data_IF_457123321704
#
_entry.id   IF_457123321704
#
_cell.length_a   1.000
_cell.length_b   1.000
_cell.length_c   1.000
_cell.angle_alpha   90.00
_cell.angle_beta   90.00
_cell.angle_gamma   90.00
#
_symmetry.space_group_name_H-M   'P 1'
#
loop_
_entity.id
_entity.type
_entity.pdbx_description
1 polymer ?
#
# COMPACT_ATOMS: atom_id res chain seq x y z
N UNK A 1 30.53 -10.21 -27.16
CA UNK A 1 29.42 -10.08 -26.45
C UNK A 1 28.88 -8.66 -26.34
N UNK A 2 27.71 -8.71 -26.27
CA UNK A 2 27.15 -7.17 -26.58
C UNK A 2 26.67 -6.57 -25.74
N UNK A 3 27.78 -5.39 -24.87
CA UNK A 3 27.00 -5.14 -23.87
C UNK A 3 26.32 -4.09 -23.70
N UNK A 4 25.29 -3.58 -24.78
CA UNK A 4 24.36 -2.87 -25.27
C UNK A 4 23.00 -3.58 -25.17
N UNK A 5 23.51 -5.52 -25.67
CA UNK A 5 22.17 -5.98 -25.24
C UNK A 5 21.65 -6.29 -23.81
N UNK A 6 22.93 -6.55 -23.09
CA UNK A 6 22.71 -7.20 -21.78
C UNK A 6 22.22 -5.63 -20.80
N UNK A 7 22.66 -4.43 -21.45
CA UNK A 7 21.85 -3.45 -20.38
C UNK A 7 20.04 -3.28 -21.00
N UNK A 8 19.49 -3.84 -22.33
CA UNK A 8 18.15 -3.77 -22.71
C UNK A 8 17.21 -4.85 -21.62
N UNK A 9 17.93 -5.58 -21.38
CA UNK A 9 17.40 -6.85 -20.55
C UNK A 9 17.19 -6.70 -19.44
N UNK A 10 18.25 -5.78 -18.93
CA UNK A 10 18.59 -5.43 -17.42
C UNK A 10 17.19 -4.77 -17.20
N UNK A 11 16.95 -3.84 -18.11
CA UNK A 11 16.07 -2.83 -17.91
C UNK A 11 14.76 -3.16 -18.27
N UNK A 12 14.52 -3.91 -18.75
CA UNK A 12 13.10 -5.00 -19.56
C UNK A 12 12.54 -5.46 -18.20
N UNK A 13 13.61 -6.37 -17.40
CA UNK A 13 13.53 -7.19 -15.99
C UNK A 13 13.14 -6.14 -14.97
N UNK A 14 14.11 -5.26 -14.98
CA UNK A 14 13.95 -3.74 -13.58
C UNK A 14 12.20 -3.18 -14.26
N UNK A 15 11.67 -3.31 -15.52
CA UNK A 15 10.51 -2.62 -15.20
C UNK A 15 9.27 -3.71 -15.52
N UNK A 16 9.82 -4.65 -15.66
CA UNK A 16 8.86 -5.36 -15.13
C UNK A 16 8.12 -5.74 -13.90
N UNK A 17 9.55 -5.94 -12.84
CA UNK A 17 9.31 -5.90 -11.15
C UNK A 17 8.54 -4.80 -10.79
N UNK A 18 9.32 -3.50 -11.50
CA UNK A 18 8.56 -2.12 -10.99
C UNK A 18 7.27 -2.39 -11.52
N UNK A 19 6.84 -3.01 -12.69
CA UNK A 19 5.35 -3.09 -12.95
C UNK A 19 4.49 -3.66 -12.15
N UNK A 20 5.19 -5.08 -11.96
CA UNK A 20 4.72 -5.16 -10.58
C UNK A 20 4.42 -5.29 -9.04
N UNK A 21 5.06 -4.79 -8.82
CA UNK A 21 4.87 -4.13 -7.33
C UNK A 21 4.11 -2.90 -7.19
N UNK A 22 4.21 -2.37 -8.98
CA UNK A 22 3.07 -0.98 -8.63
C UNK A 22 1.85 -1.44 -8.73
N UNK A 23 1.40 -2.60 -9.69
CA UNK A 23 0.35 -3.18 -9.45
C UNK A 23 -0.24 -4.02 -7.98
N UNK A 24 0.55 -4.75 -7.50
CA UNK A 24 0.57 -5.02 -6.09
C UNK A 24 -0.31 -4.04 -5.47
N UNK A 25 0.62 -3.20 -5.08
CA UNK A 25 0.46 -1.62 -4.61
C UNK A 25 -0.91 -0.91 -4.76
N UNK A 26 -1.33 -1.40 -5.95
CA UNK A 26 -2.58 -0.37 -6.43
C UNK A 26 -3.90 -1.18 -6.19
N UNK A 27 -3.44 -2.48 -5.56
CA UNK A 27 -4.41 -3.85 -5.19
C UNK A 27 -4.62 -3.92 -4.30
N UNK A 28 -3.67 -3.66 -2.91
CA UNK A 28 -3.51 -3.41 -2.04
C UNK A 28 -4.33 -1.99 -1.60
N UNK A 29 -3.96 -0.98 -1.76
CA UNK A 29 -4.73 -0.05 -1.81
C UNK A 29 -6.24 0.14 -2.00
N UNK A 30 -7.02 -0.48 -2.76
CA UNK A 30 -8.37 -0.71 -3.14
C UNK A 30 -8.61 -1.59 -2.17
N UNK A 31 -8.30 -2.98 -1.39
CA UNK A 31 -8.93 -3.30 -0.59
C UNK A 31 -9.08 -2.65 0.34
N UNK A 32 -7.66 -1.90 0.78
CA UNK A 32 -8.12 -1.51 2.18
C UNK A 32 -9.26 0.63 2.30
N UNK A 33 -9.45 0.46 1.14
CA UNK A 33 -10.21 1.54 0.82
C UNK A 33 -11.98 0.76 0.67
N UNK A 34 -11.46 -0.17 0.04
CA UNK A 34 -12.88 -1.09 0.12
C UNK A 34 -13.34 -1.81 1.44
N UNK A 35 -12.43 -2.05 2.36
CA UNK A 35 -12.70 -2.24 3.98
C UNK A 35 -13.30 -0.86 4.16
N UNK A 36 -12.49 -0.36 4.23
CA UNK A 36 -13.12 1.15 4.86
C UNK A 36 -14.59 1.57 4.65
N UNK A 37 -15.02 1.45 2.96
CA UNK A 37 -16.19 1.49 2.61
C UNK A 37 -17.24 0.84 3.99
N UNK A 38 -16.46 -0.58 3.73
CA UNK A 38 -17.99 -1.80 4.13
C UNK A 38 -17.67 -1.23 6.30
N UNK A 39 -16.96 -0.99 6.54
CA UNK A 39 -16.89 -1.02 8.25
C UNK A 39 -17.02 0.15 8.92
N UNK A 40 -16.74 1.72 8.03
CA UNK A 40 -16.86 3.03 8.51
C UNK A 40 -18.01 3.60 7.68
N UNK A 41 -17.67 4.35 6.30
CA UNK A 41 -18.40 4.68 5.58
C UNK A 41 -18.19 5.28 4.12
N UNK A 42 -18.68 5.50 2.98
CA UNK A 42 -17.55 5.96 1.91
C UNK A 42 -17.63 7.26 1.89
N UNK A 43 -17.81 7.73 2.64
CA UNK A 43 -16.69 9.39 3.11
C UNK A 43 -15.43 8.85 3.83
N UNK A 44 -15.31 8.30 4.75
CA UNK A 44 -13.92 7.74 5.66
C UNK A 44 -13.36 7.17 4.24
N UNK A 45 -13.87 6.06 3.42
CA UNK A 45 -13.06 5.77 2.16
C UNK A 45 -12.40 6.52 1.33
N UNK A 46 -13.37 7.63 0.96
CA UNK A 46 -13.25 8.61 0.30
C UNK A 46 -11.33 9.22 0.64
N UNK A 47 -11.74 9.83 1.70
CA UNK A 47 -10.71 10.32 2.73
C UNK A 47 -9.74 9.37 2.82
N UNK A 48 -9.84 8.46 3.05
CA UNK A 48 -8.74 7.15 2.94
C UNK A 48 -8.03 6.32 0.88
N UNK A 49 -8.70 6.82 0.86
CA UNK A 49 -8.12 6.64 -0.78
C UNK A 49 -7.12 7.87 -0.84
N UNK A 50 -7.53 9.37 -0.98
CA UNK A 50 -6.53 10.24 -0.39
C UNK A 50 -5.29 10.21 0.39
N UNK A 51 -5.75 9.35 1.39
CA UNK A 51 -4.38 9.46 2.45
C UNK A 51 -3.43 8.46 1.81
N UNK A 52 -3.89 6.97 1.05
CA UNK A 52 -3.59 6.07 0.39
C UNK A 52 -2.81 6.61 -1.21
N UNK A 53 -3.16 8.09 -1.52
CA UNK A 53 -2.41 8.68 -2.76
C UNK A 53 -1.44 8.83 -2.52
N UNK A 54 -0.55 8.76 -2.91
CA UNK A 54 0.98 8.70 -3.44
C UNK A 54 1.75 8.16 -2.07
N UNK A 55 1.12 7.26 -1.47
CA UNK A 55 1.19 6.37 -0.27
C UNK A 55 2.19 5.11 -1.16
N UNK A 56 3.86 4.86 -0.57
CA UNK A 56 4.22 4.09 -0.57
C UNK A 56 3.46 2.48 -0.05
N UNK A 57 3.32 1.06 -0.71
CA UNK A 57 2.54 -0.05 -0.10
C UNK A 57 3.22 -0.27 1.48
N UNK A 58 4.72 0.04 2.14
CA UNK A 58 5.08 -0.74 3.24
C UNK A 58 4.80 -0.30 4.07
N UNK A 59 3.73 1.17 3.86
CA UNK A 59 2.82 1.91 5.09
C UNK A 59 1.91 1.91 5.21
N UNK A 60 1.26 0.98 4.34
CA UNK A 60 -0.07 0.26 4.67
C UNK A 60 -0.06 -0.83 6.15
N UNK A 61 -1.43 -0.25 6.78
CA UNK A 61 -1.60 -0.90 7.83
C UNK A 61 -1.90 -2.50 7.36
N UNK A 62 -2.24 -3.43 8.07
CA UNK A 62 -2.71 -4.50 7.97
C UNK A 62 -3.90 -4.73 8.32
N UNK A 63 -4.67 -5.46 7.88
CA UNK A 63 -6.23 -5.57 7.43
C UNK A 63 -6.88 -5.73 9.33
N UNK A 64 -6.12 -6.73 10.10
CA UNK A 64 -5.97 -7.07 10.93
C UNK A 64 -5.69 -5.76 12.32
N UNK A 65 -4.82 -4.94 12.15
CA UNK A 65 -4.95 -3.27 12.82
C UNK A 65 -6.46 -2.40 12.66
N UNK A 66 -6.71 -2.49 11.39
CA UNK A 66 -7.74 -1.54 11.08
C UNK A 66 -8.83 -2.54 11.82
N UNK A 67 -9.17 -3.96 11.88
CA UNK A 67 -10.59 -4.40 12.28
C UNK A 67 -10.18 -4.48 14.10
N UNK A 68 -9.01 -4.23 14.77
CA UNK A 68 -8.46 -3.39 15.69
C UNK A 68 -8.99 -2.13 16.43
N UNK A 69 -9.14 -1.45 15.23
CA UNK A 69 -9.05 -0.27 15.40
C UNK A 69 -10.78 0.13 15.84
N UNK A 70 -11.51 -1.00 14.29
CA UNK A 70 -13.19 -1.03 14.31
C UNK A 70 -13.63 -1.57 15.63
N UNK A 71 -13.15 -2.42 16.24
CA UNK A 71 -13.75 -3.40 17.29
C UNK A 71 -13.69 -2.50 18.12
N UNK A 72 -13.05 -1.23 18.62
CA UNK A 72 -13.02 -0.33 19.75
C UNK A 72 -13.43 0.98 19.53
N UNK A 73 -13.99 1.26 17.95
CA UNK A 73 -14.18 2.57 17.66
C UNK A 73 -13.68 3.47 17.33
N UNK A 74 -12.41 3.27 16.63
CA UNK A 74 -11.53 4.21 16.41
C UNK A 74 -11.68 4.22 15.25
N UNK A 75 -11.25 5.57 14.34
CA UNK A 75 -11.32 5.66 12.64
C UNK A 75 -10.09 5.08 12.41
N UNK A 76 -9.99 4.70 10.84
CA UNK A 76 -9.24 3.52 10.27
C UNK A 76 -7.63 4.89 10.15
N UNK A 77 -6.57 4.22 10.07
CA UNK A 77 -5.56 5.03 10.64
C UNK A 77 -4.38 4.38 9.24
N UNK A 78 -4.96 4.45 8.02
CA UNK A 78 -4.26 3.71 6.66
C UNK A 78 -2.22 4.53 6.66
N UNK A 79 -1.70 5.09 7.34
CA UNK A 79 -1.02 6.04 7.38
C UNK A 79 0.14 5.38 8.54
N UNK A 80 0.07 4.49 9.46
CA UNK A 80 0.60 4.33 10.65
C UNK A 80 1.83 2.99 10.51
N UNK A 81 2.32 2.69 9.65
CA UNK A 81 2.88 1.91 9.45
C UNK A 81 4.59 2.37 9.11
N UNK A 82 4.92 3.08 10.43
CA UNK A 82 5.75 3.85 10.73
C UNK A 82 5.94 2.83 11.48
N UNK A 83 6.35 1.46 11.93
CA UNK A 83 6.94 0.32 13.08
C UNK A 83 8.06 1.32 12.97
N UNK A 84 8.48 2.24 14.10
CA UNK A 84 9.53 2.48 15.25
C UNK A 84 10.63 1.15 15.18
N UNK A 85 11.59 2.07 14.28
CA UNK A 85 12.92 1.23 14.44
C UNK A 85 13.20 0.81 16.04
N UNK A 86 13.37 -0.76 16.12
CA UNK A 86 14.64 -0.98 17.61
C UNK A 86 15.63 -0.56 17.57
N UNK A 87 15.66 0.61 17.84
CA UNK A 87 17.20 0.60 18.39
C UNK A 87 17.94 0.30 19.41
N UNK A 88 18.24 -0.93 18.75
CA UNK A 88 19.86 -1.59 18.97
C UNK A 88 21.14 -1.18 18.94
#
# INVERSE_FOLDING_TARGET
>A
MNTFGNIIAAKEKEGEARGLALGEARGEKRILVQFVAEFWSDDEAARSAQQLDGAASDCFPAIADLMRDQAVGRLPRLRQNSRTEPGK
#
